data_IF_440971164993
#
_entry.id   IF_440971164993
#
_cell.length_a   1.000
_cell.length_b   1.000
_cell.length_c   1.000
_cell.angle_alpha   90.00
_cell.angle_beta   90.00
_cell.angle_gamma   90.00
#
_symmetry.space_group_name_H-M   'P 1'
#
loop_
_entity.id
_entity.type
_entity.pdbx_description
1 polymer ?
#
# COMPACT_ATOMS: atom_id res chain seq x y z
N UNK A 1 -4.26 -0.46 -14.84
CA UNK A 1 -4.04 0.46 -13.94
C UNK A 1 -2.94 1.09 -13.88
N UNK A 2 -2.37 2.10 -12.93
CA UNK A 2 -0.98 2.95 -13.27
C UNK A 2 -1.12 3.59 -11.90
N UNK A 3 0.34 3.24 -11.31
CA UNK A 3 1.17 3.87 -10.26
C UNK A 3 0.59 5.52 -9.98
N UNK A 4 -0.32 5.68 -9.09
CA UNK A 4 0.00 6.92 -8.78
C UNK A 4 0.33 7.83 -7.64
N UNK A 5 0.55 6.61 -6.37
CA UNK A 5 1.81 7.46 -5.03
C UNK A 5 2.34 6.22 -4.61
N UNK A 6 3.26 6.45 -3.69
CA UNK A 6 3.84 5.29 -3.01
C UNK A 6 3.93 6.01 -1.68
N UNK A 7 3.78 5.56 -0.72
CA UNK A 7 3.83 5.74 1.09
C UNK A 7 4.82 4.65 1.56
N UNK A 8 5.55 4.86 2.48
CA UNK A 8 5.62 3.90 3.88
C UNK A 8 5.28 4.45 5.11
N UNK A 9 4.65 2.94 5.85
CA UNK A 9 3.49 3.15 6.50
C UNK A 9 2.93 1.98 7.41
N UNK A 10 2.14 2.30 8.09
CA UNK A 10 1.64 1.24 8.74
C UNK A 10 0.21 0.71 8.59
N UNK A 11 -0.19 -0.59 8.35
CA UNK A 11 -1.70 -0.75 8.48
C UNK A 11 -2.52 -0.77 10.14
N UNK A 12 -3.36 0.02 10.13
CA UNK A 12 -4.22 0.39 11.21
C UNK A 12 -5.40 -0.49 11.12
N UNK A 13 -6.16 -0.88 9.99
CA UNK A 13 -7.32 -1.59 9.94
C UNK A 13 -7.15 -2.48 9.00
N UNK A 14 -7.92 -3.38 8.92
CA UNK A 14 -8.49 -4.44 7.82
C UNK A 14 -9.64 -5.04 8.65
N UNK A 15 -10.94 -4.43 7.86
CA UNK A 15 -12.26 -4.98 8.51
C UNK A 15 -13.12 -5.33 7.33
N UNK A 16 -14.03 -5.73 7.15
CA UNK A 16 -15.44 -5.91 6.54
C UNK A 16 -16.33 -3.93 6.40
N UNK A 17 -17.17 -4.13 5.30
CA UNK A 17 -17.80 -3.05 5.48
C UNK A 17 -18.37 -2.37 6.51
N UNK A 18 -18.78 -3.54 7.40
CA UNK A 18 -19.37 -2.70 8.53
C UNK A 18 -18.22 -2.39 9.97
N UNK A 19 -16.89 -2.67 9.80
CA UNK A 19 -16.28 -1.77 10.46
C UNK A 19 -15.67 -3.35 11.35
N UNK A 20 -15.85 -4.60 10.99
CA UNK A 20 -15.72 -5.85 11.55
C UNK A 20 -14.25 -6.28 11.61
N UNK A 21 -13.40 -5.85 12.20
CA UNK A 21 -12.11 -6.50 11.99
C UNK A 21 -12.24 -7.95 11.35
N UNK A 22 -11.10 -8.67 10.47
CA UNK A 22 -11.12 -9.71 10.02
C UNK A 22 -10.46 -10.82 11.09
N UNK A 23 -10.69 -12.15 11.00
CA UNK A 23 -10.12 -13.09 11.91
C UNK A 23 -9.16 -14.36 11.35
N UNK A 24 -8.93 -13.22 9.97
CA UNK A 24 -8.38 -14.36 8.67
C UNK A 24 -6.77 -13.86 8.78
N UNK A 25 -6.24 -14.99 7.59
CA UNK A 25 -4.93 -13.80 7.27
C UNK A 25 -4.81 -12.21 6.78
N UNK A 26 -5.86 -11.41 7.10
CA UNK A 26 -5.82 -9.90 6.88
C UNK A 26 -5.54 -9.71 8.10
N UNK A 27 -5.38 -10.12 9.21
CA UNK A 27 -5.38 -9.82 10.62
C UNK A 27 -3.46 -9.77 10.51
N UNK A 28 -2.71 -10.59 9.95
CA UNK A 28 -1.39 -10.76 9.74
C UNK A 28 -0.48 -8.81 9.40
N UNK A 29 -1.64 -8.33 8.69
CA UNK A 29 -0.99 -7.45 8.08
C UNK A 29 -1.29 -6.09 9.17
N UNK A 30 -1.82 -5.96 9.81
CA UNK A 30 -2.24 -4.96 10.93
C UNK A 30 -1.00 -5.02 11.81
N UNK A 31 -0.85 -3.91 12.10
CA UNK A 31 0.30 -3.10 12.76
C UNK A 31 2.07 -3.46 11.87
N UNK A 32 1.79 -4.08 10.49
CA UNK A 32 2.86 -4.47 10.14
C UNK A 32 2.82 -2.99 9.29
N UNK A 33 4.52 -2.34 9.26
CA UNK A 33 5.39 -1.37 8.64
C UNK A 33 5.41 -1.86 7.35
N UNK A 34 4.76 -1.51 6.14
CA UNK A 34 5.59 -1.79 4.50
C UNK A 34 5.16 -0.60 3.43
N UNK A 35 5.73 -1.02 2.59
CA UNK A 35 5.46 -0.08 1.16
C UNK A 35 4.60 -0.15 1.03
N UNK A 36 3.49 1.27 1.14
CA UNK A 36 1.93 1.37 0.28
C UNK A 36 2.32 1.70 -1.15
N UNK A 37 1.76 1.22 -1.83
CA UNK A 37 1.34 1.70 -3.61
C UNK A 37 0.21 1.80 -3.79
N UNK A 38 -0.15 2.76 -4.35
CA UNK A 38 -1.80 3.17 -4.80
C UNK A 38 -1.70 2.92 -6.41
N UNK A 39 -2.62 2.35 -6.71
CA UNK A 39 -2.84 2.42 -8.26
C UNK A 39 -4.12 3.05 -8.36
N UNK A 40 -4.04 3.65 -9.23
CA UNK A 40 -5.60 4.03 -10.34
C UNK A 40 -6.09 3.08 -11.15
N UNK A 41 -7.36 2.71 -11.62
CA UNK A 41 -7.61 2.19 -12.47
C UNK A 41 -8.15 2.83 -13.49
N UNK A 42 -7.42 1.98 -14.67
CA UNK A 42 -7.79 2.57 -16.21
C UNK A 42 -9.09 2.77 -16.60
N UNK A 43 -9.48 1.53 -16.23
CA UNK A 43 -11.22 1.21 -17.07
C UNK A 43 -12.28 2.10 -15.91
N UNK A 44 -11.80 2.37 -14.86
CA UNK A 44 -12.88 2.84 -13.81
C UNK A 44 -12.10 4.04 -13.05
N UNK A 45 -12.53 4.99 -13.70
CA UNK A 45 -11.70 6.32 -13.46
C UNK A 45 -12.11 6.92 -11.87
N UNK A 46 -11.33 7.16 -11.06
CA UNK A 46 -11.71 7.37 -9.64
C UNK A 46 -11.76 6.36 -8.29
N UNK A 47 -11.76 5.20 -9.41
CA UNK A 47 -11.49 3.98 -8.62
C UNK A 47 -9.62 3.41 -8.28
N UNK A 48 -9.49 3.33 -6.97
CA UNK A 48 -7.79 2.46 -6.80
C UNK A 48 -7.95 1.44 -6.02
N UNK A 49 -6.73 0.78 -6.08
CA UNK A 49 -6.39 -0.11 -5.33
C UNK A 49 -4.87 -0.04 -5.06
N UNK A 50 -5.22 -0.44 -3.55
CA UNK A 50 -3.78 -0.61 -3.09
C UNK A 50 -2.97 -1.88 -2.72
N UNK A 51 -1.77 -1.75 -2.88
CA UNK A 51 -0.62 -3.10 -2.47
C UNK A 51 0.09 -2.55 -1.64
N UNK A 52 0.31 -3.56 -0.72
CA UNK A 52 0.80 -3.05 0.69
C UNK A 52 1.91 -4.55 0.96
N UNK A 53 3.07 -3.72 0.48
CA UNK A 53 4.10 -4.99 0.59
C UNK A 53 5.14 -4.81 1.95
N UNK A 54 5.62 -6.00 2.57
CA UNK A 54 6.47 -6.25 3.75
C UNK A 54 7.84 -6.72 3.54
N UNK A 55 8.89 -5.76 4.37
CA UNK A 55 10.02 -6.52 4.14
C UNK A 55 10.19 -8.13 3.99
N UNK A 56 9.17 -8.70 4.17
CA UNK A 56 9.25 -10.25 4.44
C UNK A 56 8.92 -11.24 3.57
N UNK A 57 8.83 -10.46 2.34
CA UNK A 57 8.75 -10.99 1.01
C UNK A 57 6.71 -11.41 0.91
N UNK A 58 6.13 -11.06 2.23
CA UNK A 58 4.57 -11.05 2.05
C UNK A 58 3.84 -10.01 1.34
N UNK A 59 3.22 -9.85 1.35
CA UNK A 59 2.31 -8.88 0.50
C UNK A 59 0.30 -9.29 0.84
N UNK A 60 -0.23 -7.75 0.46
CA UNK A 60 -1.77 -8.18 0.54
C UNK A 60 -2.02 -7.17 -0.80
N UNK A 61 -3.25 -7.11 -1.14
CA UNK A 61 -3.88 -5.93 -2.26
C UNK A 61 -4.96 -6.10 -1.99
N UNK A 62 -5.73 -4.45 -2.45
CA UNK A 62 -7.40 -4.55 -2.10
C UNK A 62 -7.81 -5.32 -3.57
N UNK A 63 -9.15 -5.07 -3.53
CA UNK A 63 -9.18 -5.19 -4.43
C UNK A 63 -9.74 -3.42 -5.11
N UNK A 64 -10.54 -2.63 -6.49
CA UNK A 64 -10.36 -1.44 -6.24
C UNK A 64 -11.58 -0.62 -5.62
N UNK A 65 -11.46 0.05 -5.07
CA UNK A 65 -12.54 0.92 -4.33
C UNK A 65 -12.01 2.33 -3.90
N UNK A 66 -13.13 2.93 -3.06
CA UNK A 66 -12.71 4.86 -2.79
C UNK A 66 -11.76 4.65 -2.09
N UNK A 67 -10.74 5.69 -2.99
CA UNK A 67 -9.98 6.28 -2.01
C UNK A 67 -10.01 7.40 -1.40
N UNK A 68 -9.44 7.79 0.07
CA UNK A 68 -9.36 8.43 0.75
C UNK A 68 -8.04 8.83 1.78
N UNK A 69 -6.84 10.19 1.44
CA UNK A 69 -5.82 10.58 1.81
C UNK A 69 -6.25 11.94 2.27
N UNK A 70 -5.63 11.64 3.58
CA UNK A 70 -6.16 13.18 4.81
C UNK A 70 -4.93 12.88 5.75
N UNK A 71 -4.26 14.38 5.83
CA UNK A 71 -3.23 14.28 6.93
C UNK A 71 -2.66 13.22 7.44
N UNK A 72 -1.90 12.38 6.47
CA UNK A 72 -1.10 11.11 6.52
C UNK A 72 -1.79 9.71 6.60
N UNK A 73 -2.98 9.72 6.99
CA UNK A 73 -4.02 8.72 6.72
C UNK A 73 -4.59 8.06 5.48
N UNK A 74 -4.83 7.14 4.90
CA UNK A 74 -5.15 6.73 3.67
C UNK A 74 -6.17 5.47 3.98
N UNK A 75 -7.03 5.79 4.03
CA UNK A 75 -8.35 4.73 3.87
C UNK A 75 -8.94 4.20 1.97
N UNK A 76 -8.91 3.08 2.06
CA UNK A 76 -9.23 2.16 1.10
C UNK A 76 -11.01 1.65 1.10
N UNK A 77 -11.78 2.25 0.52
CA UNK A 77 -13.36 1.44 1.01
C UNK A 77 -13.51 0.43 0.13
N UNK A 78 -13.39 -0.63 -0.44
CA UNK A 78 -13.94 -1.63 -1.27
C UNK A 78 -15.05 -2.23 -1.66
N UNK A 79 -16.25 -2.62 -2.15
CA UNK A 79 -17.55 -3.16 -1.98
C UNK A 79 -17.36 -4.09 -0.47
N UNK A 80 -16.63 -4.53 -0.22
CA UNK A 80 -16.62 -5.30 0.73
C UNK A 80 -15.76 -5.26 2.04
N UNK A 81 -14.44 -4.10 2.17
CA UNK A 81 -13.40 -4.35 3.12
C UNK A 81 -13.53 -2.80 3.21
N UNK A 82 -12.65 -2.39 4.24
CA UNK A 82 -11.78 -1.29 4.73
C UNK A 82 -10.74 -1.90 4.90
N UNK A 83 -9.65 -1.13 4.60
CA UNK A 83 -8.36 -0.80 4.78
C UNK A 83 -7.95 0.82 5.23
N UNK A 84 -7.00 0.66 6.54
CA UNK A 84 -7.04 2.21 6.86
C UNK A 84 -5.02 1.78 7.30
N UNK A 85 -4.66 3.00 6.90
CA UNK A 85 -3.00 3.12 6.61
C UNK A 85 -2.66 4.53 7.41
N UNK A 86 -1.56 4.39 8.10
CA UNK A 86 -1.01 6.05 8.58
C UNK A 86 0.52 6.07 8.16
N UNK A 87 0.75 6.88 7.18
CA UNK A 87 2.18 7.50 6.77
C UNK A 87 2.80 7.67 8.06
N UNK A 88 3.99 6.85 7.69
CA UNK A 88 5.29 6.84 8.51
C UNK A 88 6.67 6.89 7.44
N UNK A 89 6.98 7.58 7.67
CA UNK A 89 8.90 7.56 7.04
C UNK A 89 10.02 7.14 7.60
N UNK A 90 9.52 6.62 8.95
CA UNK A 90 10.58 6.14 9.86
C UNK A 90 10.19 4.75 10.22
N UNK A 91 9.18 4.42 9.70
CA UNK A 91 8.57 2.76 9.84
C UNK A 91 9.30 1.94 9.61
N UNK A 92 10.38 2.37 8.46
CA UNK A 92 11.00 1.50 8.06
C UNK A 92 12.43 1.79 7.60
N UNK A 93 13.62 1.02 8.26
CA UNK A 93 14.78 1.36 7.67
C UNK A 93 15.01 1.63 6.61
N UNK A 94 16.41 2.08 5.56
CA UNK A 94 16.21 2.63 4.15
C UNK A 94 16.51 0.53 3.70
N UNK A 95 17.32 -0.35 4.49
CA UNK A 95 17.69 -1.54 3.82
C UNK A 95 15.87 -2.20 3.91
N UNK A 96 15.25 -2.12 4.95
CA UNK A 96 13.79 -2.55 4.62
C UNK A 96 12.88 -2.08 3.46
N UNK A 97 12.82 -0.82 3.73
CA UNK A 97 12.23 -0.47 2.41
C UNK A 97 13.08 -0.56 0.90
N UNK A 98 13.97 -0.88 0.73
CA UNK A 98 14.24 -1.50 -0.96
C UNK A 98 14.11 -2.91 -0.67
N UNK A 99 13.88 -3.97 0.18
CA UNK A 99 13.79 -5.26 0.22
C UNK A 99 11.89 -5.02 -0.22
N UNK A 100 11.43 -4.32 0.61
CA UNK A 100 10.10 -4.36 -0.24
C UNK A 100 9.57 -3.49 -1.31
N UNK A 101 10.43 -2.56 -1.87
CA UNK A 101 10.59 -2.29 -3.00
C UNK A 101 11.19 -3.48 -4.61
N UNK A 102 11.94 -4.26 -3.81
CA UNK A 102 12.39 -5.15 -4.56
C UNK A 102 11.23 -6.56 -4.44
N UNK A 103 10.44 -6.82 -3.45
CA UNK A 103 9.58 -7.46 -3.69
C UNK A 103 8.42 -7.40 -4.57
N UNK A 104 7.53 -5.67 -4.84
CA UNK A 104 7.01 -4.86 -5.35
C UNK A 104 7.22 -5.13 -7.07
N UNK A 105 8.78 -4.77 -7.46
CA UNK A 105 9.56 -5.21 -8.35
C UNK A 105 8.79 -6.48 -9.04
N UNK A 106 9.48 -7.22 -7.92
CA UNK A 106 9.22 -9.19 -8.31
C UNK A 106 7.92 -9.37 -8.64
N UNK A 107 7.03 -8.73 -7.74
CA UNK A 107 5.56 -9.19 -8.00
C UNK A 107 4.92 -8.14 -9.40
N UNK A 108 5.51 -7.31 -9.78
CA UNK A 108 4.97 -6.47 -10.84
C UNK A 108 5.34 -7.01 -12.23
N UNK A 109 6.61 -7.43 -12.54
CA UNK A 109 7.62 -7.95 -13.47
C UNK A 109 8.21 -6.79 -13.98
N UNK A 110 9.94 -6.84 -14.36
CA UNK A 110 10.56 -5.89 -14.44
C UNK A 110 9.97 -4.62 -15.24
N UNK A 111 10.94 -3.77 -14.99
CA UNK A 111 10.42 -2.01 -13.82
C UNK A 111 9.95 -0.99 -14.73
N UNK A 112 10.12 -1.32 -16.30
CA UNK A 112 10.00 -0.50 -17.62
C UNK A 112 8.55 0.18 -17.41
N UNK A 113 7.52 -1.09 -17.19
CA UNK A 113 6.04 -0.75 -16.67
C UNK A 113 5.69 0.16 -15.20
N UNK A 114 7.06 0.32 -14.68
CA UNK A 114 6.90 1.08 -13.01
C UNK A 114 8.11 1.85 -13.38
N UNK A 115 7.06 3.05 -13.90
CA UNK A 115 7.78 4.86 -14.11
C UNK A 115 7.72 4.76 -12.31
N UNK A 116 8.85 4.20 -11.04
CA UNK A 116 8.55 4.55 -9.69
C UNK A 116 9.83 5.95 -9.72
N UNK A 117 8.86 7.04 -9.35
CA UNK A 117 9.48 8.72 -9.68
C UNK A 117 10.29 8.03 -8.61
N UNK A 118 11.81 8.43 -8.84
CA UNK A 118 12.26 8.70 -8.25
C UNK A 118 12.22 9.73 -7.09
N UNK A 119 10.96 10.12 -6.72
CA UNK A 119 10.66 11.17 -6.01
C UNK A 119 10.44 11.27 -4.26
N UNK A 120 10.62 9.57 -3.95
CA UNK A 120 10.24 9.38 -2.98
C UNK A 120 11.45 8.93 -1.97
N UNK A 121 12.70 8.88 -2.36
CA UNK A 121 14.00 8.70 -1.76
C UNK A 121 14.61 9.97 -1.68
N UNK A 122 14.30 11.55 -2.34
CA UNK A 122 14.90 12.33 -2.28
C UNK A 122 14.90 12.85 -0.71
N UNK A 123 15.61 12.24 0.67
CA UNK A 123 15.52 12.88 1.58
C UNK A 123 16.80 11.93 2.02
N UNK A 124 18.32 11.98 1.67
CA UNK A 124 19.25 12.59 1.98
C UNK A 124 20.38 13.39 1.10
N UNK A 125 20.37 14.83 1.48
CA UNK A 125 21.66 15.71 1.47
C UNK A 125 21.66 16.25 2.82
#
# INVERSE_FOLDING_TARGET
MHLEETYTGIMRVASNRDGKPYKDWREYYVDQSGLIMIFQSDSKPGKYAVYFFLPSDEYMHSSCGKLQIQDGKIRIETERSIYEFEEDQKCLTMAEGLIALDNAKLYFGNPDCMCICQKTMRLQK
#
